data_IF_369543510195
#
_entry.id   IF_369543510195
#
_cell.length_a   1.000
_cell.length_b   1.000
_cell.length_c   1.000
_cell.angle_alpha   90.00
_cell.angle_beta   90.00
_cell.angle_gamma   90.00
#
_symmetry.space_group_name_H-M   'P 1'
#
loop_
_entity.id
_entity.type
_entity.pdbx_description
1 polymer ?
#
# COMPACT_ATOMS: atom_id res chain seq x y z
N UNK A 1 -25.79 13.64 22.46
CA UNK A 1 -25.47 13.63 21.73
C UNK A 1 -25.20 12.66 21.33
N UNK A 2 -24.70 13.01 21.10
CA UNK A 2 -24.24 12.52 20.63
C UNK A 2 -23.79 12.04 20.31
N UNK A 3 -23.04 11.39 20.23
CA UNK A 3 -22.65 11.55 19.87
C UNK A 3 -22.58 10.41 18.74
N UNK A 4 -21.87 10.96 19.40
CA UNK A 4 -21.80 9.93 19.61
C UNK A 4 -21.32 9.35 18.82
N UNK A 5 -20.92 9.72 18.54
CA UNK A 5 -20.64 9.12 17.95
C UNK A 5 -19.88 8.75 17.79
N UNK A 6 -19.78 9.04 17.53
CA UNK A 6 -19.34 8.36 16.85
C UNK A 6 -18.55 8.20 16.12
N UNK A 7 -18.77 8.52 16.65
CA UNK A 7 -18.40 8.22 15.91
C UNK A 7 -17.60 7.30 15.92
N UNK A 8 -17.82 7.44 16.15
CA UNK A 8 -17.59 7.05 16.46
C UNK A 8 -16.80 6.68 15.52
N UNK A 9 -16.43 6.80 15.44
CA UNK A 9 -16.10 5.70 15.19
C UNK A 9 -15.55 5.19 14.80
N UNK A 10 -15.68 5.39 14.60
CA UNK A 10 -15.27 4.96 14.23
C UNK A 10 -14.48 4.90 13.29
N UNK A 11 -13.65 4.82 13.96
CA UNK A 11 -12.74 4.95 13.74
C UNK A 11 -12.31 3.54 12.92
N UNK A 12 -12.04 3.41 12.66
CA UNK A 12 -11.81 2.11 11.65
C UNK A 12 -10.39 1.46 12.66
N UNK A 13 -10.50 0.84 13.47
CA UNK A 13 -9.68 -0.12 14.14
C UNK A 13 -8.60 -0.76 13.38
N UNK A 14 -9.75 -1.41 12.48
CA UNK A 14 -9.11 -2.39 11.21
C UNK A 14 -8.41 -1.64 10.39
N UNK A 15 -7.92 -0.52 10.29
CA UNK A 15 -7.54 0.49 9.75
C UNK A 15 -6.23 0.24 9.26
N UNK A 16 -5.35 -0.47 7.91
CA UNK A 16 -4.20 -0.42 7.85
C UNK A 16 -3.54 0.40 7.50
N UNK A 17 -2.00 0.60 7.68
CA UNK A 17 -1.36 2.08 7.64
C UNK A 17 -1.43 1.47 6.20
N UNK A 18 -1.21 2.43 5.62
CA UNK A 18 -1.00 2.77 3.92
C UNK A 18 -0.14 3.59 3.49
N UNK A 19 0.62 3.32 3.46
CA UNK A 19 2.41 3.73 3.44
C UNK A 19 2.68 3.79 2.14
N UNK A 20 3.72 4.39 1.26
CA UNK A 20 4.00 4.48 0.19
C UNK A 20 5.56 4.27 0.46
N UNK A 21 5.51 3.27 -0.42
CA UNK A 21 6.67 2.65 -1.27
C UNK A 21 7.68 2.65 -2.34
N UNK A 22 9.15 3.13 -1.94
CA UNK A 22 9.74 3.68 -3.25
C UNK A 22 11.23 2.53 -3.57
N UNK A 23 10.82 2.17 -4.68
CA UNK A 23 11.72 1.30 -5.15
C UNK A 23 13.29 1.96 -5.23
N UNK A 24 14.38 1.46 -4.29
CA UNK A 24 15.23 2.35 -4.07
C UNK A 24 16.42 2.03 -5.49
N UNK A 25 16.01 1.12 -6.44
CA UNK A 25 16.95 0.94 -7.59
C UNK A 25 16.62 1.66 -8.58
N UNK A 26 15.54 2.17 -8.62
CA UNK A 26 14.80 2.95 -10.09
C UNK A 26 13.83 3.84 -9.70
N UNK A 27 13.57 4.25 -8.14
CA UNK A 27 12.57 5.51 -8.02
C UNK A 27 11.14 5.36 -8.38
N UNK A 28 10.91 4.04 -8.29
CA UNK A 28 8.96 3.40 -8.82
C UNK A 28 8.58 4.04 -7.42
N UNK A 29 7.25 4.74 -7.64
CA UNK A 29 6.39 4.34 -6.38
C UNK A 29 5.55 3.57 -6.37
N UNK A 30 5.21 3.05 -5.30
CA UNK A 30 3.88 1.82 -5.08
C UNK A 30 3.34 2.94 -4.29
N UNK A 31 1.90 3.30 -4.74
CA UNK A 31 1.11 3.84 -4.01
C UNK A 31 -0.50 3.01 -3.44
N UNK A 32 -0.45 2.68 -2.67
CA UNK A 32 -1.58 1.95 -2.46
C UNK A 32 -3.11 2.34 -2.42
N UNK A 33 -3.11 3.69 -2.71
CA UNK A 33 -4.14 4.32 -3.22
C UNK A 33 -4.60 3.56 -4.73
N UNK A 34 -3.49 3.56 -5.18
CA UNK A 34 -3.68 3.15 -6.96
C UNK A 34 -3.05 1.53 -6.93
N UNK A 35 -2.47 1.11 -6.46
CA UNK A 35 -1.90 -0.32 -6.21
C UNK A 35 -1.26 -0.36 -7.79
N UNK A 36 -1.62 -1.99 -8.10
CA UNK A 36 -0.65 -2.14 -9.35
C UNK A 36 -1.73 -2.40 -10.39
N UNK A 37 -2.73 -2.60 -10.84
CA UNK A 37 -3.55 -3.34 -11.31
C UNK A 37 -3.37 -3.95 -12.29
N UNK A 38 -2.15 -3.56 -13.27
CA UNK A 38 -1.47 -4.38 -14.51
C UNK A 38 -0.85 -5.76 -13.75
N UNK A 39 -0.08 -5.48 -12.63
CA UNK A 39 0.15 -6.70 -12.20
C UNK A 39 -0.73 -7.42 -11.11
N UNK A 40 -2.41 -7.35 -11.22
CA UNK A 40 -3.44 -8.00 -11.01
C UNK A 40 -2.95 -7.12 -8.91
N UNK A 41 -2.72 -6.42 -8.99
CA UNK A 41 -2.67 -5.42 -7.52
C UNK A 41 -3.80 -4.78 -7.31
N UNK A 42 -4.59 -5.27 -6.51
CA UNK A 42 -6.23 -3.73 -6.95
C UNK A 42 -5.65 -2.54 -6.04
N UNK A 43 -6.23 -1.59 -6.22
CA UNK A 43 -5.98 -0.50 -5.28
C UNK A 43 -6.91 -0.65 -4.01
N UNK A 44 -6.15 0.28 -3.41
CA UNK A 44 -6.20 0.10 -1.73
C UNK A 44 -5.68 -1.45 -1.36
N UNK A 45 -4.81 -1.94 -1.76
CA UNK A 45 -3.72 -3.05 -1.38
C UNK A 45 -2.47 -2.55 -0.51
N UNK A 46 -2.48 -2.55 0.96
CA UNK A 46 -1.16 -1.79 1.31
C UNK A 46 0.31 -2.81 1.08
N UNK A 47 1.13 -2.28 1.09
CA UNK A 47 2.28 -2.67 0.13
C UNK A 47 2.44 -3.75 0.48
N UNK A 48 2.68 -4.44 2.58
CA UNK A 48 2.59 -5.60 3.40
C UNK A 48 1.80 -6.88 2.78
N UNK A 49 1.12 -6.64 1.88
CA UNK A 49 -0.55 -7.38 1.52
C UNK A 49 -0.40 -7.91 0.04
N UNK A 50 0.73 -7.02 -0.67
CA UNK A 50 0.94 -7.74 -1.82
C UNK A 50 1.83 -8.90 -1.72
N UNK A 51 1.63 -9.67 -2.55
CA UNK A 51 2.43 -11.43 -2.73
C UNK A 51 4.00 -11.46 -2.74
N UNK A 52 4.85 -12.38 -2.34
CA UNK A 52 5.98 -12.11 -2.10
C UNK A 52 6.82 -12.00 -3.62
N UNK A 53 6.10 -12.40 -4.45
CA UNK A 53 6.69 -13.01 -5.58
C UNK A 53 6.83 -11.85 -6.84
N UNK A 54 5.75 -10.42 -6.36
CA UNK A 54 5.23 -9.13 -7.05
C UNK A 54 6.93 -8.87 -7.06
N UNK A 55 6.93 -7.97 -8.34
CA UNK A 55 7.89 -7.37 -8.89
C UNK A 55 7.67 -5.89 -9.09
N UNK A 56 9.01 -5.08 -8.97
CA UNK A 56 8.64 -3.62 -9.38
C UNK A 56 8.19 -3.25 -10.93
N UNK A 57 7.34 -2.82 -11.42
CA UNK A 57 6.71 -2.91 -12.73
C UNK A 57 7.84 -2.28 -13.44
N UNK A 58 8.90 -1.20 -12.68
CA UNK A 58 9.53 -0.37 -13.58
C UNK A 58 11.01 -1.19 -14.11
N UNK A 59 11.43 -1.72 -13.19
CA UNK A 59 13.08 -2.31 -12.89
C UNK A 59 13.10 -3.93 -12.64
N UNK A 60 11.62 -4.75 -12.20
CA UNK A 60 11.62 -6.26 -12.12
C UNK A 60 12.85 -6.60 -11.12
N UNK A 61 12.67 -5.25 -10.23
CA UNK A 61 13.59 -5.92 -8.77
C UNK A 61 12.48 -6.67 -7.91
N UNK A 62 12.73 -7.63 -6.68
CA UNK A 62 11.63 -7.92 -5.53
C UNK A 62 11.31 -6.62 -4.46
N UNK A 63 10.21 -6.99 -3.59
CA UNK A 63 9.70 -6.39 -2.78
C UNK A 63 11.15 -5.62 -1.83
N UNK A 64 12.20 -6.78 -1.95
CA UNK A 64 13.20 -6.36 -0.72
C UNK A 64 13.96 -4.99 -1.02
N UNK A 65 14.00 -4.40 -1.97
CA UNK A 65 14.13 -3.77 -2.71
C UNK A 65 13.76 -2.23 -2.64
N UNK A 66 12.63 -2.30 -1.72
CA UNK A 66 11.52 -0.97 -1.47
C UNK A 66 11.79 -0.85 0.12
N UNK A 67 11.96 0.41 -0.12
CA UNK A 67 11.77 1.09 1.24
C UNK A 67 10.43 1.87 1.74
N UNK A 68 10.36 2.24 2.62
CA UNK A 68 8.85 3.12 3.11
C UNK A 68 9.41 4.39 2.30
N UNK A 69 8.33 5.24 1.86
CA UNK A 69 8.64 6.10 0.76
C UNK A 69 8.99 7.74 2.14
#
# INVERSE_FOLDING_TARGET
MTFLVQELGSIPKTHKVMDKYVCIICGYIYDPAEGDPESGIAPGTAFEDIPEDWTCPACGVGKEHFEKY
#
